data_IF_404981550876
#
_entry.id   IF_404981550876
#
_cell.length_a   1.000
_cell.length_b   1.000
_cell.length_c   1.000
_cell.angle_alpha   90.00
_cell.angle_beta   90.00
_cell.angle_gamma   90.00
#
_symmetry.space_group_name_H-M   'P 1'
#
loop_
_entity.id
_entity.type
_entity.pdbx_description
1 polymer ?
#
# COMPACT_ATOMS: atom_id res chain seq x y z
N UNK A 1 5.86 0.53 4.22
CA UNK A 1 6.72 1.36 4.09
C UNK A 1 7.82 1.08 5.65
N UNK A 2 9.48 1.25 5.15
CA UNK A 2 10.41 0.70 5.77
C UNK A 2 10.89 2.18 6.33
N UNK A 3 11.13 2.21 7.95
CA UNK A 3 11.82 3.56 8.58
C UNK A 3 13.35 3.61 8.23
N UNK A 4 13.52 5.19 7.61
CA UNK A 4 14.74 4.55 6.48
C UNK A 4 15.42 4.04 5.94
N UNK A 5 14.71 3.07 5.13
CA UNK A 5 14.71 1.88 4.72
C UNK A 5 13.68 2.14 3.58
N UNK A 6 13.65 1.30 2.67
CA UNK A 6 12.90 0.98 1.21
C UNK A 6 11.22 1.04 1.45
N UNK A 7 10.80 1.76 0.58
CA UNK A 7 9.20 2.65 0.59
C UNK A 7 8.30 1.29 0.84
N UNK A 8 8.28 0.26 -0.79
CA UNK A 8 8.52 -0.21 -0.63
C UNK A 8 8.70 -1.75 0.15
N UNK A 9 8.42 -2.28 0.91
CA UNK A 9 8.90 -3.06 2.32
C UNK A 9 8.03 -4.09 2.67
N UNK A 10 7.94 -5.54 2.74
CA UNK A 10 7.32 -6.40 3.10
C UNK A 10 7.70 -7.16 4.51
N UNK A 11 7.30 -8.02 4.88
CA UNK A 11 6.55 -9.19 3.95
C UNK A 11 5.03 -8.44 4.18
N UNK A 12 4.16 -7.62 4.85
CA UNK A 12 2.97 -7.23 4.72
C UNK A 12 2.56 -6.60 3.87
N UNK A 13 1.12 -6.79 2.95
CA UNK A 13 1.16 -5.69 2.07
C UNK A 13 -0.82 -5.66 1.90
N UNK A 14 -1.25 -4.17 1.88
CA UNK A 14 -2.83 -5.07 1.09
C UNK A 14 -2.98 -4.32 -0.24
N UNK A 15 -3.71 -5.81 -0.81
CA UNK A 15 -3.81 -5.95 -2.13
C UNK A 15 -4.30 -7.27 -2.65
N UNK A 16 -4.80 -7.09 -3.90
CA UNK A 16 -6.00 -8.66 -4.07
C UNK A 16 -4.91 -9.92 -4.32
N UNK A 17 -3.41 -9.29 -4.70
CA UNK A 17 -2.81 -10.36 -4.73
C UNK A 17 -2.23 -11.09 -3.35
N UNK A 18 -1.97 -12.17 -2.92
CA UNK A 18 -1.27 -12.72 -2.07
C UNK A 18 0.04 -12.47 -1.87
N UNK A 19 0.79 -12.24 -1.25
CA UNK A 19 1.82 -11.72 -0.59
C UNK A 19 2.75 -12.35 0.10
N UNK A 20 1.77 -12.48 1.04
CA UNK A 20 2.32 -13.03 2.21
C UNK A 20 1.15 -13.77 3.26
N UNK A 21 1.00 -14.90 3.91
CA UNK A 21 0.41 -15.29 4.93
C UNK A 21 0.16 -15.02 6.38
N UNK A 22 0.91 -13.63 6.63
CA UNK A 22 1.12 -13.25 7.82
C UNK A 22 0.07 -11.91 7.64
N UNK A 23 -0.61 -12.30 8.84
CA UNK A 23 -1.60 -11.42 9.96
C UNK A 23 -1.04 -10.04 9.77
N UNK A 24 -2.10 -8.74 9.88
CA UNK A 24 -1.35 -7.39 10.62
C UNK A 24 -1.50 -7.42 11.74
N UNK A 25 -0.48 -6.47 12.06
CA UNK A 25 -0.52 -6.75 13.61
C UNK A 25 0.48 -5.25 14.07
N UNK A 26 -0.12 -4.55 15.43
CA UNK A 26 0.36 -3.20 15.71
C UNK A 26 1.69 -3.15 15.78
N UNK A 27 1.76 -1.48 14.63
CA UNK A 27 3.69 -1.26 14.58
C UNK A 27 4.06 -0.84 13.51
N UNK A 28 3.05 -1.95 12.23
CA UNK A 28 3.89 -2.56 10.82
C UNK A 28 2.99 -1.07 10.43
N UNK A 29 3.71 -0.43 9.29
CA UNK A 29 3.38 0.96 8.51
C UNK A 29 3.17 0.38 7.56
N UNK A 30 1.84 0.82 6.40
CA UNK A 30 1.25 0.53 5.43
C UNK A 30 0.97 1.71 4.38
N UNK A 31 0.50 2.14 3.43
CA UNK A 31 -0.10 2.50 2.44
C UNK A 31 -1.39 2.38 2.56
N UNK A 32 -2.80 3.23 2.67
CA UNK A 32 -3.37 3.29 1.95
C UNK A 32 -3.56 4.19 0.63
N UNK A 33 -3.89 3.61 -0.52
CA UNK A 33 -2.84 4.21 -1.48
C UNK A 33 -4.84 4.01 -2.74
N UNK A 34 -6.07 4.10 -2.32
CA UNK A 34 -6.81 3.64 -3.44
C UNK A 34 -6.69 4.63 -4.70
N UNK A 35 -6.81 3.98 -5.83
CA UNK A 35 -7.12 4.80 -6.94
C UNK A 35 -8.35 4.57 -8.23
N UNK A 36 -8.33 5.61 -8.63
CA UNK A 36 -9.34 5.20 -9.87
C UNK A 36 -8.68 6.43 -11.45
N UNK A 37 -8.65 5.49 -11.97
CA UNK A 37 -8.81 6.26 -13.84
C UNK A 37 -9.48 5.62 -15.12
N UNK A 38 -10.08 7.12 -15.36
CA UNK A 38 -10.37 6.96 -16.58
C UNK A 38 -9.96 6.94 -17.52
N UNK A 39 -9.59 6.54 -18.07
CA UNK A 39 -8.87 6.43 -20.04
C UNK A 39 -9.45 7.65 -20.85
N UNK A 40 -8.21 8.55 -20.87
CA UNK A 40 -8.23 9.80 -22.32
C UNK A 40 -8.86 10.94 -21.17
N UNK A 41 -8.91 10.51 -19.94
CA UNK A 41 -10.14 12.02 -19.18
C UNK A 41 -8.95 12.09 -18.05
N UNK A 42 -8.96 11.49 -16.35
CA UNK A 42 -8.84 12.09 -15.81
C UNK A 42 -8.24 10.73 -14.79
N UNK A 43 -6.96 10.85 -13.82
CA UNK A 43 -7.16 9.53 -12.71
C UNK A 43 -7.03 10.67 -11.21
N UNK A 44 -7.42 9.65 -10.21
CA UNK A 44 -7.08 10.24 -8.88
C UNK A 44 -6.48 8.90 -8.40
N UNK A 45 -5.45 9.25 -7.46
CA UNK A 45 -5.05 8.47 -5.68
C UNK A 45 -4.95 8.91 -4.86
N UNK A 46 -5.37 8.46 -3.69
CA UNK A 46 -5.46 9.77 -2.67
C UNK A 46 -4.58 8.34 -1.73
N UNK A 47 -3.25 8.97 -1.53
CA UNK A 47 -2.30 7.95 -0.54
C UNK A 47 -1.90 8.28 0.79
N UNK A 48 -1.56 7.30 1.86
CA UNK A 48 -1.44 7.96 2.87
C UNK A 48 -0.33 7.11 3.34
N UNK A 49 0.72 7.04 4.72
CA UNK A 49 1.17 6.18 5.20
C UNK A 49 0.65 6.15 6.41
N UNK A 50 0.07 4.57 7.16
CA UNK A 50 -0.52 4.74 8.45
C UNK A 50 -0.07 2.98 8.71
#
# INVERSE_FOLDING_TARGET
VGCCLNVHEGPQSIGTRIRSDNYLVPGMVLSDEPGFYSDDKFGIRIENCV
#
